data_IF_257296126752
#
_entry.id   IF_257296126752
#
_cell.length_a   1.000
_cell.length_b   1.000
_cell.length_c   1.000
_cell.angle_alpha   90.00
_cell.angle_beta   90.00
_cell.angle_gamma   90.00
#
_symmetry.space_group_name_H-M   'P 1'
#
loop_
_entity.id
_entity.type
_entity.pdbx_description
1 polymer ?
#
# COMPACT_ATOMS: atom_id res chain seq x y z
N UNK A 1 16.19 -8.20 33.77
CA UNK A 1 14.59 -7.95 33.74
C UNK A 1 14.09 -7.26 32.29
N UNK A 2 14.88 -6.75 31.34
CA UNK A 2 14.21 -6.05 29.85
C UNK A 2 14.38 -7.39 29.21
N UNK A 3 14.77 -8.79 28.92
CA UNK A 3 14.54 -9.60 28.27
C UNK A 3 13.24 -10.25 28.91
N UNK A 4 12.74 -10.53 29.77
CA UNK A 4 11.82 -11.31 30.40
C UNK A 4 10.52 -10.41 30.13
N UNK A 5 10.46 -8.72 30.36
CA UNK A 5 9.45 -7.78 30.36
C UNK A 5 9.27 -8.02 28.73
N UNK A 6 10.04 -8.02 27.93
CA UNK A 6 10.01 -8.22 26.24
C UNK A 6 9.42 -9.29 26.05
N UNK A 7 9.34 -10.66 27.01
CA UNK A 7 9.29 -11.53 26.42
C UNK A 7 7.45 -12.22 26.81
N UNK A 8 6.95 -11.20 27.56
CA UNK A 8 5.80 -11.47 28.52
C UNK A 8 5.39 -10.28 27.72
N UNK A 9 5.91 -8.87 26.96
CA UNK A 9 4.56 -7.91 25.96
C UNK A 9 4.76 -9.02 24.58
N UNK A 10 5.54 -9.80 24.24
CA UNK A 10 5.14 -10.40 22.75
C UNK A 10 3.98 -11.53 22.82
N UNK A 11 4.01 -12.49 24.80
CA UNK A 11 2.87 -13.05 24.44
C UNK A 11 1.70 -12.11 24.63
N UNK A 12 1.77 -10.84 24.95
CA UNK A 12 0.56 -10.79 25.00
C UNK A 12 0.20 -9.80 23.50
N UNK A 13 1.08 -9.66 23.11
CA UNK A 13 1.06 -9.03 21.59
C UNK A 13 0.59 -10.22 20.86
N UNK A 14 0.89 -11.53 20.59
CA UNK A 14 0.26 -12.47 19.92
C UNK A 14 -0.37 -13.58 20.50
N UNK A 15 -0.95 -13.10 21.25
CA UNK A 15 -2.42 -13.75 21.94
C UNK A 15 -3.56 -12.67 22.01
N UNK A 16 -3.16 -11.58 22.13
CA UNK A 16 -4.17 -10.58 22.98
C UNK A 16 -4.38 -9.77 21.42
N UNK A 17 -3.39 -8.67 21.36
CA UNK A 17 -3.39 -7.74 20.21
C UNK A 17 -3.35 -8.43 18.81
N UNK A 18 -3.01 -9.02 18.75
CA UNK A 18 -3.45 -9.95 16.90
C UNK A 18 -4.59 -10.42 17.07
N UNK A 19 -5.25 -10.80 18.07
CA UNK A 19 -6.66 -11.07 18.19
C UNK A 19 -8.00 -9.82 17.64
N UNK A 20 -7.39 -9.00 18.52
CA UNK A 20 -8.11 -7.57 18.50
C UNK A 20 -7.51 -6.98 16.75
N UNK A 21 -6.35 -7.17 16.03
CA UNK A 21 -6.16 -7.02 15.22
C UNK A 21 -6.59 -7.15 14.02
N UNK A 22 -6.92 -8.88 14.32
CA UNK A 22 -7.52 -9.53 13.31
C UNK A 22 -8.61 -8.91 13.26
N UNK A 23 -9.48 -8.57 14.00
CA UNK A 23 -11.05 -8.71 14.22
C UNK A 23 -11.21 -7.57 13.84
N UNK A 24 -10.23 -6.02 13.78
CA UNK A 24 -10.49 -4.63 13.72
C UNK A 24 -10.06 -4.33 12.14
N UNK A 25 -9.33 -5.06 11.84
CA UNK A 25 -8.33 -5.20 10.16
C UNK A 25 -8.76 -6.78 9.72
N UNK A 26 -9.25 -7.16 9.41
CA UNK A 26 -9.50 -8.56 8.76
C UNK A 26 -8.87 -8.86 7.81
N UNK A 27 -8.26 -7.58 6.56
CA UNK A 27 -7.43 -7.61 5.64
C UNK A 27 -6.31 -7.32 5.93
N UNK A 28 -5.76 -6.84 7.00
CA UNK A 28 -4.47 -6.98 7.94
C UNK A 28 -3.74 -7.82 7.51
N UNK A 29 -2.47 -8.31 6.55
CA UNK A 29 -2.31 -9.64 6.44
C UNK A 29 -0.46 -9.44 6.00
N UNK A 30 -0.08 -9.74 7.34
CA UNK A 30 1.45 -9.36 7.54
C UNK A 30 2.08 -10.64 8.26
N UNK A 31 3.39 -11.02 8.03
CA UNK A 31 4.31 -11.73 8.79
C UNK A 31 4.34 -11.55 10.32
N UNK A 32 4.41 -12.80 10.74
CA UNK A 32 4.50 -12.74 12.41
C UNK A 32 5.73 -12.06 12.88
N UNK A 33 7.14 -12.28 11.99
CA UNK A 33 8.28 -12.30 12.33
C UNK A 33 8.92 -10.81 11.36
N UNK A 34 9.47 -9.96 12.49
CA UNK A 34 10.32 -8.66 11.60
C UNK A 34 9.36 -7.57 11.53
N UNK A 35 8.15 -7.56 11.51
CA UNK A 35 7.40 -6.60 11.15
C UNK A 35 6.60 -5.56 12.69
N UNK A 36 6.31 -4.76 12.41
CA UNK A 36 5.43 -3.70 13.88
C UNK A 36 4.77 -4.85 14.86
N UNK A 37 4.62 -4.49 16.00
CA UNK A 37 4.22 -5.03 17.00
C UNK A 37 2.41 -5.18 16.71
N UNK A 38 1.53 -6.17 16.81
CA UNK A 38 -0.12 -5.87 16.84
C UNK A 38 -0.12 -4.22 17.38
N UNK A 39 -0.03 -4.28 18.66
CA UNK A 39 0.56 -3.23 19.60
C UNK A 39 0.36 -1.69 19.20
N UNK A 40 1.72 -2.12 18.01
CA UNK A 40 1.90 -0.63 17.16
C UNK A 40 0.80 -0.41 15.92
N UNK A 41 0.25 -1.44 15.31
CA UNK A 41 -0.98 -0.94 14.51
C UNK A 41 -1.98 -0.77 15.53
N UNK A 42 -2.69 -1.25 16.24
CA UNK A 42 -3.73 -0.31 17.10
C UNK A 42 -2.73 0.86 17.82
N UNK A 43 -2.38 1.47 18.26
CA UNK A 43 -1.21 2.68 18.88
C UNK A 43 -1.25 3.54 17.68
N UNK A 44 -1.17 3.24 16.29
CA UNK A 44 -1.12 4.23 15.32
C UNK A 44 -2.27 4.00 14.20
N UNK A 45 -3.08 3.40 14.47
CA UNK A 45 -4.57 3.35 14.06
C UNK A 45 -5.79 3.52 14.06
N UNK A 46 -6.00 2.85 15.33
CA UNK A 46 -7.07 2.39 15.78
C UNK A 46 -7.90 3.57 16.28
N UNK A 47 -7.34 5.27 17.06
CA UNK A 47 -8.20 5.67 17.69
C UNK A 47 -8.87 6.77 16.16
N UNK A 48 -7.33 7.46 15.56
CA UNK A 48 -8.05 7.59 14.29
C UNK A 48 -9.29 7.36 12.93
N UNK A 49 -8.41 6.13 12.92
CA UNK A 49 -9.78 5.56 11.88
C UNK A 49 -10.87 4.85 12.41
N UNK A 50 -11.13 4.36 13.27
CA UNK A 50 -12.03 3.35 14.14
C UNK A 50 -13.04 4.13 14.98
N UNK A 51 -12.23 5.29 15.68
CA UNK A 51 -13.33 5.55 17.25
C UNK A 51 -13.53 7.27 16.30
N UNK A 52 -12.43 7.91 15.76
CA UNK A 52 -12.89 9.12 14.97
C UNK A 52 -13.54 9.20 13.99
N UNK A 53 -13.42 7.78 12.97
CA UNK A 53 -13.54 7.84 11.95
C UNK A 53 -13.14 7.68 10.34
N UNK A 54 -12.00 8.58 10.40
CA UNK A 54 -11.22 8.74 9.40
C UNK A 54 -10.74 7.17 8.12
N UNK A 55 -11.51 7.45 7.32
CA UNK A 55 -11.17 5.90 6.37
C UNK A 55 -11.83 5.02 7.65
N UNK A 56 -12.95 4.94 8.29
CA UNK A 56 -13.40 3.86 9.02
C UNK A 56 -14.04 2.61 8.67
N UNK A 57 -14.38 2.74 7.37
CA UNK A 57 -15.22 1.25 6.57
C UNK A 57 -13.76 0.36 5.92
N UNK A 58 -12.37 1.16 5.98
CA UNK A 58 -11.67 0.06 5.26
C UNK A 58 -11.15 -0.62 6.10
N UNK A 59 -10.71 -2.25 5.98
CA UNK A 59 -10.91 -3.01 6.90
C UNK A 59 -8.92 -3.66 6.86
N UNK A 60 -8.59 -2.93 6.52
CA UNK A 60 -7.11 -2.26 6.72
C UNK A 60 -6.53 -1.50 7.53
N UNK A 61 -5.44 -1.26 7.87
CA UNK A 61 -4.64 -0.03 8.65
C UNK A 61 -4.73 1.02 7.30
N UNK A 62 -4.93 2.28 7.98
CA UNK A 62 -4.58 3.49 7.26
C UNK A 62 -4.63 4.41 7.92
N UNK A 63 -3.42 5.49 7.58
CA UNK A 63 -3.28 6.60 8.33
C UNK A 63 -4.18 7.89 8.22
N UNK A 64 -4.76 8.58 8.84
CA UNK A 64 -5.75 9.20 9.06
C UNK A 64 -5.31 10.71 8.09
N UNK A 65 -4.36 10.81 7.54
CA UNK A 65 -3.78 11.92 6.81
C UNK A 65 -4.27 11.44 5.43
N UNK A 66 -4.00 10.07 5.30
CA UNK A 66 -4.26 9.46 3.82
C UNK A 66 -5.96 9.76 3.36
N UNK A 67 -5.94 9.59 2.37
CA UNK A 67 -7.50 9.24 1.60
C UNK A 67 -7.70 8.48 0.15
N UNK A 68 -8.63 7.45 0.64
CA UNK A 68 -8.66 6.23 -0.30
C UNK A 68 -10.17 6.33 -1.05
N UNK A 69 -10.63 6.49 -2.01
CA UNK A 69 -11.66 6.29 -2.80
C UNK A 69 -12.38 5.01 -3.44
N UNK A 70 -13.61 4.88 -2.94
CA UNK A 70 -13.53 3.73 -3.67
C UNK A 70 -13.17 1.99 -3.52
N UNK A 71 -12.50 2.25 -2.25
CA UNK A 71 -12.10 0.80 -1.63
C UNK A 71 -12.44 -0.72 -1.75
N UNK A 72 -13.85 -0.56 -1.86
CA UNK A 72 -14.62 -1.61 -2.99
C UNK A 72 -13.76 -2.70 -3.74
N UNK A 73 -13.21 -1.02 -4.63
CA UNK A 73 -12.56 -1.77 -6.05
C UNK A 73 -11.04 -1.63 -5.68
N UNK A 74 -10.45 -2.38 -4.67
CA UNK A 74 -9.13 -2.23 -4.45
C UNK A 74 -9.17 -4.22 -4.24
N UNK A 75 -8.60 -4.66 -4.97
CA UNK A 75 -7.70 -6.36 -4.75
C UNK A 75 -6.64 -6.06 -4.14
N UNK A 76 -6.36 -6.33 -2.38
CA UNK A 76 -4.62 -6.40 -2.28
C UNK A 76 -4.04 -7.48 -2.16
N UNK A 77 -2.89 -7.55 -2.16
CA UNK A 77 -2.50 -9.16 -1.69
C UNK A 77 -1.56 -8.85 -0.24
N UNK A 78 -0.62 -9.47 0.14
CA UNK A 78 -0.73 -9.87 1.62
C UNK A 78 0.61 -8.73 1.55
N UNK A 79 0.91 -8.33 2.64
CA UNK A 79 1.93 -7.16 3.17
C UNK A 79 1.71 -6.04 2.24
N UNK A 80 0.23 -5.75 1.43
CA UNK A 80 0.41 -4.84 0.88
C UNK A 80 -1.15 -3.82 2.03
N UNK A 81 -0.57 -2.75 2.36
CA UNK A 81 -1.75 -1.68 3.12
C UNK A 81 -1.96 -0.59 2.55
N UNK A 82 -2.34 -0.05 1.68
CA UNK A 82 -2.51 1.09 0.52
C UNK A 82 -3.30 1.95 1.52
N UNK A 83 -2.78 2.93 1.82
CA UNK A 83 -2.82 4.20 2.37
C UNK A 83 -2.16 3.74 4.03
N UNK A 84 -1.02 3.48 4.48
CA UNK A 84 -0.72 3.21 6.02
C UNK A 84 0.60 3.99 5.91
N UNK A 85 0.98 4.55 4.94
CA UNK A 85 1.81 5.97 5.10
C UNK A 85 0.90 7.09 4.77
N UNK A 86 1.48 8.21 5.50
CA UNK A 86 1.34 9.63 5.24
C UNK A 86 0.92 10.33 4.09
N UNK A 87 -0.50 11.09 4.46
CA UNK A 87 -0.92 11.46 2.96
C UNK A 87 -0.86 11.05 1.22
N UNK A 88 -1.39 9.74 1.39
CA UNK A 88 -1.22 8.68 0.46
C UNK A 88 -2.78 9.12 -0.18
N UNK A 89 -3.12 9.32 -1.59
CA UNK A 89 -4.28 9.76 -1.69
C UNK A 89 -4.60 8.60 -2.85
N UNK A 90 -5.55 7.99 -2.66
CA UNK A 90 -6.06 6.77 -3.85
C UNK A 90 -7.28 7.07 -4.27
N UNK A 91 -7.65 7.08 -5.60
CA UNK A 91 -9.01 7.51 -6.12
C UNK A 91 -9.13 5.75 -6.88
N UNK A 92 -9.82 4.58 -6.65
CA UNK A 92 -9.65 3.46 -7.46
C UNK A 92 -11.13 2.78 -7.97
N UNK A 93 -11.90 4.09 -7.84
CA UNK A 93 -13.27 3.58 -8.63
C UNK A 93 -13.33 3.14 -9.88
N UNK A 94 -11.87 3.29 -10.80
CA UNK A 94 -11.67 2.86 -12.02
C UNK A 94 -11.43 1.02 -11.74
N UNK A 95 -10.56 0.70 -10.72
CA UNK A 95 -10.13 -0.73 -10.25
C UNK A 95 -8.84 -0.39 -10.15
N UNK A 96 -7.92 -1.14 -9.00
CA UNK A 96 -6.81 -1.15 -8.29
C UNK A 96 -6.71 -2.58 -7.92
N UNK A 97 -5.56 -2.87 -8.87
CA UNK A 97 -4.98 -4.54 -7.95
C UNK A 97 -3.78 -4.33 -7.63
N UNK A 98 -3.24 -4.68 -6.52
CA UNK A 98 -1.99 -4.72 -5.83
C UNK A 98 -1.37 -6.03 -5.41
N UNK A 99 -0.28 -6.72 -6.13
CA UNK A 99 0.42 -7.76 -5.83
C UNK A 99 0.79 -8.18 -3.89
N UNK A 100 1.41 -8.84 -3.93
CA UNK A 100 1.98 -9.37 -2.49
C UNK A 100 3.52 -8.18 -2.47
N UNK A 101 3.27 -8.15 -1.56
CA UNK A 101 4.98 -7.43 -1.03
C UNK A 101 4.93 -5.55 -1.96
N UNK A 102 3.30 -5.48 -1.57
CA UNK A 102 3.39 -3.71 -2.38
C UNK A 102 3.49 -2.62 -0.97
N UNK A 103 4.53 -2.22 -1.36
CA UNK A 103 5.27 -0.85 -0.45
C UNK A 103 4.46 0.41 -1.38
N UNK A 104 4.31 1.86 -0.65
CA UNK A 104 3.49 2.89 -1.15
C UNK A 104 3.82 3.79 -0.14
N UNK A 105 5.19 4.58 -0.84
CA UNK A 105 5.95 5.96 -0.08
C UNK A 105 5.06 6.95 0.20
N UNK A 106 4.90 7.89 1.23
CA UNK A 106 4.36 8.92 1.62
C UNK A 106 4.20 10.22 0.71
N UNK A 107 2.52 10.53 0.61
CA UNK A 107 2.27 11.78 -0.59
C UNK A 107 2.36 10.97 -1.33
N UNK A 108 2.25 9.88 -2.24
CA UNK A 108 2.19 9.11 -3.31
C UNK A 108 0.63 9.38 -3.41
N UNK A 109 0.47 10.06 -4.97
CA UNK A 109 -0.73 9.41 -5.58
C UNK A 109 -1.10 8.15 -6.77
N UNK A 110 -2.60 7.70 -6.58
CA UNK A 110 -2.71 6.63 -7.67
C UNK A 110 -4.24 7.13 -7.99
N UNK A 111 -4.41 6.92 -9.12
CA UNK A 111 -5.56 7.78 -9.39
C UNK A 111 -6.13 6.84 -10.88
N UNK A 112 -6.86 6.16 -10.93
CA UNK A 112 -7.84 5.80 -12.23
C UNK A 112 -9.02 5.83 -12.92
N UNK A 113 -9.06 7.04 -12.39
CA UNK A 113 -9.82 7.81 -13.04
C UNK A 113 -9.46 9.21 -13.35
N UNK A 114 -9.88 10.05 -14.27
CA UNK A 114 -9.36 11.33 -14.41
C UNK A 114 -10.53 12.12 -14.87
N UNK A 115 -11.02 13.30 -14.91
CA UNK A 115 -11.80 14.14 -15.56
C UNK A 115 -11.40 14.22 -17.19
N UNK A 116 -12.89 14.94 -17.73
CA UNK A 116 -13.16 14.85 -19.23
C UNK A 116 -12.32 16.16 -19.40
N UNK A 117 -11.03 16.70 -20.39
CA UNK A 117 -10.89 17.69 -20.75
C UNK A 117 -11.44 18.76 -21.49
N UNK A 118 -12.93 18.36 -21.80
CA UNK A 118 -14.11 18.94 -22.18
C UNK A 118 -15.38 19.31 -21.02
N UNK A 119 -15.38 18.71 -20.49
CA UNK A 119 -15.92 18.94 -19.29
C UNK A 119 -15.83 18.82 -18.17
N UNK A 120 -15.26 18.94 -16.97
CA UNK A 120 -14.38 18.46 -15.88
C UNK A 120 -16.14 18.56 -14.65
N UNK A 121 -16.98 18.87 -15.16
CA UNK A 121 -18.17 17.75 -13.78
C UNK A 121 -18.24 16.25 -14.63
N UNK A 122 -17.94 15.89 -16.10
CA UNK A 122 -17.51 14.78 -16.29
C UNK A 122 -16.28 14.03 -15.89
N UNK A 123 -16.48 12.62 -15.37
CA UNK A 123 -15.45 11.39 -15.12
C UNK A 123 -15.38 11.19 -16.64
N UNK A 124 -13.76 11.04 -16.98
CA UNK A 124 -13.54 10.05 -18.76
C UNK A 124 -13.38 8.91 -18.29
N UNK A 125 -12.92 8.16 -19.21
CA UNK A 125 -13.05 6.64 -19.22
C UNK A 125 -12.43 5.91 -18.07
N UNK A 126 -12.95 5.15 -17.26
CA UNK A 126 -12.42 4.58 -15.67
C UNK A 126 -11.14 3.71 -16.58
N UNK A 127 -9.83 3.79 -15.99
CA UNK A 127 -8.92 2.47 -16.57
C UNK A 127 -8.28 1.90 -15.35
N UNK A 128 -8.65 0.96 -14.79
CA UNK A 128 -7.98 -0.07 -14.06
C UNK A 128 -6.70 -0.03 -13.70
N UNK A 129 -6.45 0.32 -12.63
CA UNK A 129 -4.28 -0.51 -12.54
C UNK A 129 -3.70 -1.28 -12.05
N UNK A 130 -2.94 -2.11 -12.40
CA UNK A 130 -2.42 -3.34 -11.71
C UNK A 130 -0.85 -3.28 -11.47
N UNK A 131 -0.75 -3.44 -10.42
CA UNK A 131 0.50 -3.11 -9.93
C UNK A 131 0.73 -4.70 -9.29
N UNK A 132 2.04 -5.24 -9.57
CA UNK A 132 3.13 -6.83 -9.55
C UNK A 132 2.93 -7.10 -7.80
N UNK A 133 4.03 -7.96 -7.68
CA UNK A 133 4.64 -8.43 -6.51
C UNK A 133 6.27 -8.11 -6.64
N UNK A 134 6.21 -7.28 -5.14
CA UNK A 134 7.86 -7.06 -4.62
C UNK A 134 8.06 -5.52 -5.13
N UNK A 135 6.83 -5.01 -5.40
CA UNK A 135 7.08 -3.15 -6.07
C UNK A 135 6.97 -2.49 -4.68
N UNK A 136 8.39 -1.61 -4.82
CA UNK A 136 8.10 -0.28 -4.16
C UNK A 136 8.05 1.00 -4.81
N UNK A 137 7.06 1.86 -4.78
CA UNK A 137 6.74 3.04 -4.80
C UNK A 137 7.50 4.11 -3.56
N UNK A 138 8.30 4.77 -4.49
CA UNK A 138 8.84 5.90 -3.58
C UNK A 138 7.62 6.93 -3.08
N UNK A 139 8.26 7.81 -2.18
CA UNK A 139 7.62 9.17 -1.88
C UNK A 139 7.36 10.09 -3.00
N UNK A 140 5.97 10.74 -2.94
CA UNK A 140 5.47 12.10 -3.82
C UNK A 140 5.49 10.99 -5.35
N UNK A 141 4.78 9.90 -5.60
CA UNK A 141 4.89 9.12 -7.34
C UNK A 141 3.46 9.57 -7.67
N UNK A 142 3.17 9.59 -8.57
CA UNK A 142 2.10 9.65 -9.07
C UNK A 142 1.54 8.73 -9.85
N UNK A 143 0.92 7.68 -10.01
CA UNK A 143 0.27 6.42 -10.76
C UNK A 143 -0.76 6.54 -11.62
N UNK A 144 -0.88 7.18 -13.19
CA UNK A 144 -1.79 7.86 -13.54
C UNK A 144 -3.24 6.09 -13.88
N UNK A 145 -4.11 6.47 -14.60
CA UNK A 145 -4.77 5.61 -14.74
C UNK A 145 -4.86 4.93 -15.94
N UNK A 146 -4.96 3.08 -15.99
CA UNK A 146 -4.61 2.37 -17.26
C UNK A 146 -3.31 2.07 -17.30
N UNK A 147 -2.14 2.50 -15.94
CA UNK A 147 -0.67 1.72 -16.15
C UNK A 147 -0.66 -0.14 -15.59
N UNK A 148 0.12 -0.44 -15.95
CA UNK A 148 0.24 -1.60 -15.71
C UNK A 148 2.16 -2.10 -15.03
N UNK A 149 2.22 -2.27 -13.65
CA UNK A 149 3.92 -2.43 -13.09
C UNK A 149 3.74 -4.11 -13.24
N UNK A 150 4.89 -4.31 -13.46
CA UNK A 150 5.31 -5.77 -13.52
C UNK A 150 5.60 -5.76 -12.21
N UNK A 151 6.33 -7.36 -11.55
CA UNK A 151 6.54 -7.62 -10.43
C UNK A 151 7.99 -7.32 -10.45
N UNK A 152 8.54 -7.04 -9.07
CA UNK A 152 10.03 -6.10 -8.71
C UNK A 152 10.23 -5.43 -9.46
N UNK A 153 9.55 -4.39 -8.96
CA UNK A 153 10.28 -2.94 -9.69
C UNK A 153 9.82 -2.25 -8.13
N UNK A 154 10.74 -1.20 -8.54
CA UNK A 154 11.44 -0.23 -7.30
C UNK A 154 11.23 1.00 -8.36
N UNK A 155 10.30 2.15 -7.46
CA UNK A 155 10.09 3.43 -8.18
C UNK A 155 10.42 4.59 -7.80
N UNK A 156 11.68 4.94 -8.10
CA UNK A 156 12.17 6.21 -6.93
C UNK A 156 11.16 7.00 -6.71
N UNK A 157 11.91 7.91 -5.65
CA UNK A 157 10.92 9.08 -5.41
C UNK A 157 10.22 10.48 -6.50
N UNK A 158 8.99 10.81 -6.50
CA UNK A 158 9.00 11.88 -7.47
C UNK A 158 8.30 11.40 -8.83
N UNK A 159 8.47 9.86 -8.92
CA UNK A 159 8.06 9.43 -10.13
C UNK A 159 6.72 9.85 -10.66
N UNK A 160 6.59 10.16 -12.14
CA UNK A 160 5.30 10.00 -12.98
C UNK A 160 5.05 8.80 -13.69
N UNK A 161 4.55 8.09 -13.58
CA UNK A 161 4.16 7.35 -14.01
C UNK A 161 2.68 7.13 -15.05
N UNK A 162 3.32 7.13 -16.07
CA UNK A 162 2.12 7.67 -17.47
C UNK A 162 2.07 6.17 -18.79
N UNK A 163 2.96 5.61 -18.37
CA UNK A 163 3.19 3.86 -19.15
C UNK A 163 3.35 2.53 -18.49
N UNK A 164 3.01 2.05 -19.15
CA UNK A 164 3.33 0.14 -18.98
C UNK A 164 5.06 0.49 -18.18
N UNK A 165 5.53 -0.34 -16.82
CA UNK A 165 6.43 -0.52 -16.63
C UNK A 165 6.76 -2.03 -16.32
N UNK A 166 7.91 -2.59 -17.26
CA UNK A 166 8.10 -4.64 -17.10
C UNK A 166 8.79 -4.69 -15.61
N UNK A 167 8.37 -6.25 -15.28
CA UNK A 167 9.02 -6.88 -14.43
C UNK A 167 10.67 -6.58 -14.35
N UNK A 168 11.17 -6.78 -13.05
CA UNK A 168 12.44 -6.14 -12.83
C UNK A 168 13.08 -4.84 -13.29
N UNK A 169 12.53 -3.63 -12.80
CA UNK A 169 12.69 -2.14 -13.60
C UNK A 169 13.12 -1.62 -12.04
N UNK A 170 13.70 -0.86 -12.27
CA UNK A 170 14.21 0.33 -11.37
C UNK A 170 14.02 1.36 -12.35
N UNK A 171 12.73 2.20 -11.78
CA UNK A 171 12.64 3.72 -12.40
C UNK A 171 13.02 4.90 -11.60
N UNK A 172 13.62 5.31 -12.48
CA UNK A 172 14.23 6.83 -11.87
C UNK A 172 13.69 8.43 -13.02
N UNK A 173 13.58 8.96 -11.77
CA UNK A 173 13.01 10.18 -13.05
C UNK A 173 14.33 11.04 -12.88
N UNK A 174 14.94 11.82 -13.90
CA UNK A 174 16.04 12.74 -14.07
C UNK A 174 15.38 13.93 -14.66
N UNK A 175 16.18 15.01 -14.66
CA UNK A 175 15.45 16.41 -15.13
C UNK A 175 14.43 16.53 -16.70
N UNK A 176 15.02 15.38 -17.23
CA UNK A 176 14.30 15.25 -18.60
C UNK A 176 13.51 14.03 -18.91
N UNK A 177 13.84 12.82 -18.56
CA UNK A 177 12.82 11.43 -18.48
C UNK A 177 13.19 10.41 -17.67
N UNK A 178 12.24 9.87 -17.69
CA UNK A 178 12.04 8.83 -16.65
C UNK A 178 13.19 7.54 -17.45
N UNK A 179 14.18 6.82 -16.30
CA UNK A 179 15.48 5.79 -16.61
C UNK A 179 14.50 4.42 -16.23
N UNK A 180 14.71 3.76 -16.94
CA UNK A 180 14.67 2.43 -17.10
C UNK A 180 15.93 1.51 -16.65
N UNK A 181 16.40 1.03 -15.65
CA UNK A 181 17.25 0.18 -15.23
C UNK A 181 16.89 -1.26 -15.34
N UNK A 182 17.75 -2.27 -15.36
CA UNK A 182 17.56 -3.91 -15.00
C UNK A 182 17.86 -3.47 -13.53
N UNK A 183 17.04 -4.80 -12.66
CA UNK A 183 16.59 -4.86 -11.49
C UNK A 183 17.52 -6.11 -11.12
N UNK A 184 17.90 -6.69 -10.78
CA UNK A 184 18.03 -8.32 -9.85
C UNK A 184 16.68 -8.79 -9.00
N UNK A 185 16.81 -10.23 -9.42
CA UNK A 185 15.55 -10.50 -8.81
C UNK A 185 15.71 -10.13 -7.09
N UNK A 186 14.36 -10.34 -6.80
CA UNK A 186 14.39 -10.55 -5.22
C UNK A 186 14.33 -11.37 -4.32
N UNK A 187 14.81 -11.36 -3.44
CA UNK A 187 15.14 -12.14 -2.30
C UNK A 187 14.54 -13.14 -1.89
N UNK A 188 13.86 -12.28 -1.46
CA UNK A 188 12.64 -12.48 -0.45
C UNK A 188 11.17 -12.82 -1.24
N UNK A 189 10.18 -13.79 -0.93
CA UNK A 189 9.06 -13.83 -1.52
C UNK A 189 7.93 -13.67 -0.02
N UNK A 190 6.77 -12.99 -0.17
CA UNK A 190 6.26 -12.92 0.77
C UNK A 190 5.02 -14.00 0.69
N UNK A 191 5.00 -14.99 1.79
CA UNK A 191 3.91 -16.09 1.53
C UNK A 191 2.77 -15.95 2.93
N UNK A 192 1.68 -16.63 2.09
CA UNK A 192 0.59 -16.82 3.80
C UNK A 192 0.91 -17.33 4.25
N UNK A 193 2.12 -18.91 4.29
CA UNK A 193 2.90 -19.28 5.72
C UNK A 193 2.99 -18.73 6.81
N UNK A 194 3.93 -17.16 6.35
CA UNK A 194 4.56 -16.55 7.52
C UNK A 194 3.26 -15.85 8.32
N UNK A 195 2.33 -15.83 7.58
CA UNK A 195 1.12 -15.19 8.54
C UNK A 195 0.29 -16.24 9.89
N UNK A 196 0.87 -17.87 9.68
CA UNK A 196 0.33 -18.13 10.77
C UNK A 196 1.24 -18.27 12.04
#
# INVERSE_FOLDING_TARGET
>A
MRKILRAILLLFDDNIFRVLVKWIYPEYKRPRKGYAYNFNILRKYFFMQKIIGFNRRIPWPVDFRSKILGFEHIQKGIMCDPGDNIGIYINAYGGLKLGNNVNIGQNTIITTTNHSIYDHRKISKKRGIIIGNNVWIGANCSILAGVKIGNNVTIGAGCTIRSNIPSNSLVLQSNDAIILKDKKPYQWDCSEEELL
#
